data_IF_996851933137
#
_entry.id   IF_996851933137
#
_cell.length_a   1.000
_cell.length_b   1.000
_cell.length_c   1.000
_cell.angle_alpha   90.00
_cell.angle_beta   90.00
_cell.angle_gamma   90.00
#
_symmetry.space_group_name_H-M   'P 1'
#
loop_
_entity.id
_entity.type
_entity.pdbx_description
1 polymer ?
#
# COMPACT_ATOMS: atom_id res chain seq x y z
N UNK A 1 8.85 -4.83 14.79
CA UNK A 1 8.62 -3.44 13.57
C UNK A 1 8.43 -2.03 13.83
N UNK A 2 8.97 -1.00 13.47
CA UNK A 2 9.05 0.65 13.81
C UNK A 2 7.87 1.05 13.67
N UNK A 3 7.32 1.66 14.52
CA UNK A 3 6.19 2.24 14.13
C UNK A 3 6.07 3.84 13.71
N UNK A 4 4.90 4.30 13.02
CA UNK A 4 4.98 5.82 13.19
C UNK A 4 4.31 6.04 14.52
N UNK A 5 4.57 7.39 14.45
CA UNK A 5 3.99 8.51 16.16
C UNK A 5 2.73 8.21 16.40
N UNK A 6 1.92 8.69 15.25
CA UNK A 6 0.29 8.35 14.68
C UNK A 6 0.34 7.04 15.36
N UNK A 7 0.38 5.60 14.76
CA UNK A 7 0.01 4.45 15.14
C UNK A 7 0.31 4.34 16.35
N UNK A 8 1.16 4.75 17.56
CA UNK A 8 1.82 4.30 18.62
C UNK A 8 0.73 5.05 19.61
N UNK A 9 0.29 6.20 19.20
CA UNK A 9 -1.31 7.12 19.91
C UNK A 9 -1.83 6.64 19.94
N UNK A 10 -2.33 5.98 18.39
CA UNK A 10 -4.02 5.43 18.33
C UNK A 10 -4.06 4.09 19.34
N UNK A 11 -2.52 3.44 19.25
CA UNK A 11 -2.96 2.16 19.69
C UNK A 11 -2.44 2.23 21.77
N UNK A 12 -2.08 3.64 22.33
CA UNK A 12 -2.26 4.45 23.85
C UNK A 12 -3.96 4.47 23.57
N UNK A 13 -4.34 5.47 22.98
CA UNK A 13 -5.71 5.54 23.10
C UNK A 13 -6.85 4.75 23.03
N UNK A 14 -6.23 3.10 22.92
CA UNK A 14 -7.11 2.10 23.02
C UNK A 14 -7.86 1.70 24.45
N UNK A 15 -6.58 2.06 25.07
CA UNK A 15 -6.65 1.58 26.79
C UNK A 15 -7.49 2.41 27.75
N UNK A 16 -7.69 3.90 27.00
CA UNK A 16 -8.77 4.66 27.63
C UNK A 16 -10.34 4.59 27.45
N UNK A 17 -10.78 3.38 27.04
CA UNK A 17 -12.06 3.64 26.34
C UNK A 17 -13.22 3.77 27.54
N UNK A 18 -12.93 3.38 28.62
CA UNK A 18 -14.22 2.92 29.32
C UNK A 18 -13.68 3.67 30.71
N UNK A 19 -12.19 3.77 30.82
CA UNK A 19 -11.92 4.09 32.44
C UNK A 19 -10.22 4.56 31.98
N UNK A 20 -9.55 5.33 33.24
CA UNK A 20 -7.83 5.63 32.40
C UNK A 20 -7.46 4.59 32.52
N UNK A 21 -6.68 4.24 31.62
CA UNK A 21 -5.95 3.01 31.32
C UNK A 21 -4.50 3.10 31.22
N UNK A 22 -3.79 2.35 30.65
CA UNK A 22 -2.31 2.68 30.59
C UNK A 22 -1.57 1.84 29.53
N UNK A 23 -0.96 2.58 28.76
CA UNK A 23 -0.19 2.01 27.67
C UNK A 23 1.18 1.99 27.73
N UNK A 24 1.89 1.00 27.80
CA UNK A 24 3.03 0.81 27.69
C UNK A 24 4.12 0.67 26.58
N UNK A 25 5.28 1.26 26.52
CA UNK A 25 5.98 1.24 25.15
C UNK A 25 7.13 0.34 25.66
N UNK A 26 7.40 0.15 24.67
CA UNK A 26 8.63 -1.19 24.86
C UNK A 26 10.08 -0.44 24.13
N UNK A 27 10.27 1.06 24.26
CA UNK A 27 11.30 1.60 23.64
C UNK A 27 11.58 3.46 24.81
N UNK A 28 12.87 3.85 24.64
CA UNK A 28 13.00 4.52 26.06
C UNK A 28 12.38 6.12 24.52
N UNK A 29 11.89 7.32 25.81
CA UNK A 29 11.25 7.99 25.23
C UNK A 29 11.81 9.23 24.57
N UNK A 30 13.06 9.23 23.81
CA UNK A 30 14.43 9.73 23.17
C UNK A 30 14.09 9.25 21.84
N UNK A 31 13.25 7.83 21.65
CA UNK A 31 13.23 6.93 20.52
C UNK A 31 11.90 7.22 19.68
N UNK A 32 10.97 8.26 20.55
CA UNK A 32 9.33 8.29 19.88
C UNK A 32 10.05 9.63 19.18
N UNK A 33 10.57 10.56 19.69
CA UNK A 33 10.82 11.86 18.68
C UNK A 33 11.47 11.33 17.44
N UNK A 34 12.96 10.10 17.37
CA UNK A 34 13.26 9.75 16.15
C UNK A 34 11.83 9.18 15.28
N UNK A 35 10.80 8.80 15.55
CA UNK A 35 9.68 8.02 14.83
C UNK A 35 9.45 9.16 13.92
N UNK A 36 8.63 8.58 12.44
CA UNK A 36 8.14 9.28 11.83
C UNK A 36 6.81 9.68 11.86
N UNK A 37 6.28 10.74 11.50
CA UNK A 37 4.97 11.03 12.23
C UNK A 37 3.68 10.72 11.89
N UNK A 38 3.84 9.55 10.63
CA UNK A 38 2.80 9.19 10.18
C UNK A 38 3.35 7.98 9.08
N UNK A 39 2.98 6.80 9.31
CA UNK A 39 3.32 5.57 8.07
C UNK A 39 3.12 6.22 6.50
N UNK A 40 4.30 6.39 6.02
CA UNK A 40 4.23 6.21 4.72
C UNK A 40 3.04 6.04 4.09
N UNK A 41 2.35 6.62 3.03
CA UNK A 41 1.36 5.98 2.16
C UNK A 41 1.88 4.77 1.52
N UNK A 42 1.06 3.98 1.52
CA UNK A 42 1.39 2.21 1.02
C UNK A 42 1.96 2.50 -0.37
N UNK A 43 1.08 2.94 -1.29
CA UNK A 43 0.82 3.06 -2.43
C UNK A 43 2.35 3.46 -3.08
N UNK A 44 3.46 4.21 -2.20
CA UNK A 44 4.54 4.86 -2.16
C UNK A 44 5.58 3.18 -2.09
N UNK A 45 5.59 2.23 -1.13
CA UNK A 45 6.23 1.39 -0.95
C UNK A 45 5.52 -0.12 -1.36
N UNK A 46 4.39 -0.38 -1.36
CA UNK A 46 4.26 -1.65 -2.03
C UNK A 46 4.30 -1.93 -3.31
N UNK A 47 4.32 -3.04 -3.60
CA UNK A 47 3.83 -3.72 -4.84
C UNK A 47 2.81 -3.44 -5.71
N UNK A 48 2.75 -2.82 -6.32
CA UNK A 48 2.22 -1.79 -7.43
C UNK A 48 1.05 -3.39 -8.49
N UNK A 49 1.78 -4.45 -8.58
CA UNK A 49 0.77 -5.83 -9.32
C UNK A 49 -0.04 -5.60 -8.85
N UNK A 50 -0.71 -5.78 -7.99
CA UNK A 50 -2.47 -5.91 -7.13
C UNK A 50 -2.98 -4.80 -7.72
N UNK A 51 -2.56 -3.22 -7.23
CA UNK A 51 -3.14 -1.97 -8.51
C UNK A 51 -3.44 -2.26 -9.79
N UNK A 52 -2.43 -2.58 -10.35
CA UNK A 52 -2.57 -2.46 -12.18
C UNK A 52 -3.29 -3.48 -12.50
N UNK A 53 -3.35 -4.51 -11.99
CA UNK A 53 -4.78 -5.76 -12.20
C UNK A 53 -6.02 -5.34 -11.75
N UNK A 54 -6.70 -4.39 -10.80
CA UNK A 54 -7.21 -3.76 -10.93
C UNK A 54 -7.89 -2.73 -11.57
N UNK A 55 -6.55 -1.94 -11.84
CA UNK A 55 -7.20 -0.81 -13.11
C UNK A 55 -6.89 -1.84 -14.61
N UNK A 56 -6.04 -2.18 -15.02
CA UNK A 56 -6.95 -3.23 -15.81
C UNK A 56 -8.17 -3.92 -15.94
N UNK A 57 -8.74 -4.29 -14.64
CA UNK A 57 -9.61 -4.96 -15.11
C UNK A 57 -11.00 -3.96 -14.73
N UNK A 58 -10.38 -2.47 -14.71
CA UNK A 58 -11.60 -1.68 -14.82
C UNK A 58 -11.05 -0.60 -16.01
N UNK A 59 -10.82 -1.41 -16.99
CA UNK A 59 -10.37 -0.96 -18.37
C UNK A 59 -9.50 0.39 -18.03
N UNK A 60 -8.96 0.45 -17.30
CA UNK A 60 -7.58 1.46 -16.84
C UNK A 60 -6.17 0.97 -16.97
N UNK A 61 -6.03 1.40 -18.42
CA UNK A 61 -4.31 0.75 -18.71
C UNK A 61 -2.96 1.39 -18.20
N UNK A 62 -3.37 2.69 -17.63
CA UNK A 62 -2.25 3.30 -16.86
C UNK A 62 -2.82 3.77 -15.61
N UNK A 63 -2.35 3.62 -14.32
CA UNK A 63 -2.79 4.18 -13.17
C UNK A 63 -2.34 5.27 -13.20
N UNK A 64 -1.36 6.23 -14.17
CA UNK A 64 -0.88 7.46 -13.41
C UNK A 64 -1.92 8.39 -14.07
N UNK A 65 -2.25 8.01 -15.32
CA UNK A 65 -3.97 8.65 -15.60
C UNK A 65 -5.06 9.19 -14.66
N UNK A 66 -4.69 8.61 -13.09
CA UNK A 66 -6.01 8.84 -12.16
C UNK A 66 -5.67 9.72 -10.90
N UNK A 67 -6.64 10.44 -10.56
CA UNK A 67 -6.03 11.48 -9.42
C UNK A 67 -5.88 10.98 -8.01
N UNK A 68 -4.44 10.19 -8.17
CA UNK A 68 -4.55 9.88 -6.77
C UNK A 68 -3.66 10.70 -6.11
N UNK A 69 -4.05 10.74 -4.26
CA UNK A 69 -3.40 11.59 -3.12
C UNK A 69 -2.10 12.07 -3.16
N UNK A 70 -1.55 10.57 -3.25
CA UNK A 70 -0.03 10.70 -4.20
C UNK A 70 -0.20 9.77 -5.22
N UNK A 71 0.41 9.86 -5.95
CA UNK A 71 0.84 9.59 -7.08
C UNK A 71 1.70 8.30 -7.37
N UNK A 72 1.36 7.00 -7.82
CA UNK A 72 2.31 5.74 -7.45
C UNK A 72 3.50 6.23 -8.41
N UNK A 73 4.61 5.75 -7.87
CA UNK A 73 5.69 5.99 -8.22
C UNK A 73 6.33 5.26 -9.55
N UNK A 74 6.69 5.92 -10.69
CA UNK A 74 6.83 5.21 -11.94
C UNK A 74 7.66 4.03 -11.89
N UNK A 75 8.95 3.86 -11.46
CA UNK A 75 9.44 2.59 -11.20
C UNK A 75 8.77 1.68 -10.44
N UNK A 76 8.14 2.05 -9.68
CA UNK A 76 7.11 0.56 -9.05
C UNK A 76 5.83 0.12 -10.23
N UNK A 77 5.72 1.20 -10.43
CA UNK A 77 4.48 0.52 -11.48
C UNK A 77 4.93 -0.12 -12.94
N UNK A 78 6.27 0.45 -13.48
CA UNK A 78 7.16 -0.08 -14.65
C UNK A 78 7.51 -1.38 -14.12
N UNK A 79 8.24 -1.65 -12.85
CA UNK A 79 8.40 -3.11 -12.36
C UNK A 79 7.03 -4.04 -12.28
N UNK A 80 5.67 -3.47 -12.27
CA UNK A 80 4.60 -4.34 -11.30
C UNK A 80 3.74 -4.67 -13.08
N UNK A 81 4.16 -3.70 -14.12
CA UNK A 81 3.86 -4.04 -15.59
C UNK A 81 4.48 -5.03 -16.43
N UNK A 82 5.89 -5.04 -15.86
CA UNK A 82 6.98 -5.74 -16.58
C UNK A 82 6.49 -7.52 -15.95
N UNK A 83 6.18 -7.54 -14.29
CA UNK A 83 5.98 -8.82 -13.88
C UNK A 83 4.58 -9.37 -14.60
N UNK A 84 3.63 -8.18 -14.61
CA UNK A 84 2.25 -9.28 -14.95
C UNK A 84 2.14 -9.11 -16.50
N UNK A 85 2.87 -8.79 -17.19
CA UNK A 85 3.07 -9.20 -18.78
C UNK A 85 4.18 -10.75 -18.66
N UNK A 86 5.05 -10.80 -18.12
CA UNK A 86 5.95 -11.82 -17.84
C UNK A 86 5.38 -13.15 -17.10
N UNK A 87 3.90 -12.83 -16.92
CA UNK A 87 3.03 -13.84 -16.16
C UNK A 87 2.08 -13.86 -17.29
N UNK A 88 1.72 -13.13 -18.15
CA UNK A 88 0.48 -13.35 -18.87
C UNK A 88 -0.86 -12.75 -18.47
N UNK A 89 -0.84 -12.10 -17.62
CA UNK A 89 -1.97 -11.60 -16.46
C UNK A 89 -2.53 -10.14 -17.51
N UNK A 90 -1.50 -9.51 -17.85
CA UNK A 90 -1.61 -8.48 -19.13
C UNK A 90 -1.26 -8.50 -20.46
N UNK A 91 -1.90 -7.65 -21.64
CA UNK A 91 -1.52 -8.10 -22.66
C UNK A 91 -0.78 -6.62 -23.21
N UNK A 92 -0.22 -6.84 -24.27
CA UNK A 92 0.33 -5.35 -24.69
C UNK A 92 0.03 -4.05 -24.24
N UNK A 93 -1.42 -3.95 -25.11
CA UNK A 93 -2.76 -3.27 -24.27
C UNK A 93 -2.57 -2.83 -23.11
N UNK A 94 -1.63 -3.44 -22.33
CA UNK A 94 -2.79 -3.39 -21.10
C UNK A 94 -3.94 -3.49 -20.52
N UNK A 95 -4.68 -4.86 -21.15
CA UNK A 95 -5.74 -5.34 -20.87
C UNK A 95 -5.48 -6.61 -20.38
N UNK A 96 -6.50 -6.88 -19.40
CA UNK A 96 -6.80 -8.30 -18.12
C UNK A 96 -6.68 -9.54 -19.43
N UNK A 97 -5.85 -10.55 -19.04
CA UNK A 97 -5.73 -11.77 -20.11
C UNK A 97 -6.52 -12.50 -19.20
N UNK A 98 -7.23 -13.96 -19.72
CA UNK A 98 -7.84 -14.46 -18.54
C UNK A 98 -7.14 -15.36 -17.72
N UNK A 99 -5.46 -15.40 -17.62
CA UNK A 99 -5.01 -15.71 -16.83
C UNK A 99 -5.20 -14.37 -15.51
N UNK A 100 -4.92 -13.43 -15.96
CA UNK A 100 -4.93 -12.31 -15.24
C UNK A 100 -6.63 -11.85 -14.51
N UNK A 101 -7.23 -12.47 -14.97
CA UNK A 101 -8.90 -11.89 -14.30
C UNK A 101 -8.98 -13.05 -13.39
N UNK A 102 -8.37 -14.76 -13.55
CA UNK A 102 -8.02 -15.81 -12.56
C UNK A 102 -7.23 -14.96 -11.48
N UNK A 103 -5.88 -14.87 -11.36
CA UNK A 103 -5.13 -13.84 -10.74
C UNK A 103 -6.29 -13.13 -9.40
N UNK A 104 -6.69 -12.11 -10.00
CA UNK A 104 -7.38 -11.11 -9.75
C UNK A 104 -8.32 -11.62 -8.31
N UNK A 105 -8.85 -12.69 -8.73
CA UNK A 105 -9.80 -13.74 -7.71
C UNK A 105 -9.13 -14.30 -6.35
N UNK A 106 -7.85 -14.15 -6.68
CA UNK A 106 -6.95 -14.98 -5.96
C UNK A 106 -6.36 -14.00 -4.49
N UNK A 107 -6.17 -12.61 -5.25
CA UNK A 107 -5.29 -11.37 -4.86
C UNK A 107 -6.73 -10.74 -3.50
#
# INVERSE_FOLDING_TARGET
VRVSRASADQRAGRAGRTQPGVAVRLWRAEQTAALPAFTPPEILEADLSGLLLDCAAFGVADPASLSFLDPPPAPALSEARTLLRALDAIDEAGRLTQSGAAMRRLA
#
